data_IF_119809986231
#
_entry.id   IF_119809986231
#
_cell.length_a   1.000
_cell.length_b   1.000
_cell.length_c   1.000
_cell.angle_alpha   90.00
_cell.angle_beta   90.00
_cell.angle_gamma   90.00
#
_symmetry.space_group_name_H-M   'P 1'
#
loop_
_entity.id
_entity.type
_entity.pdbx_description
1 polymer ?
#
# COMPACT_ATOMS: atom_id res chain seq x y z
N UNK A 1 0.20 -3.05 -12.65
CA UNK A 1 -0.37 -4.15 -13.28
C UNK A 1 0.83 -5.12 -13.20
N UNK A 2 2.02 -4.54 -12.38
CA UNK A 2 3.03 -5.21 -11.59
C UNK A 2 3.00 -6.71 -10.91
N UNK A 3 1.91 -6.26 -10.25
CA UNK A 3 2.00 -7.90 -9.12
C UNK A 3 1.13 -8.77 -9.61
N UNK A 4 0.58 -8.73 -10.59
CA UNK A 4 -0.35 -9.18 -11.41
C UNK A 4 0.46 -10.05 -12.30
N UNK A 5 1.35 -9.15 -13.40
CA UNK A 5 1.91 -9.75 -13.95
C UNK A 5 3.55 -10.51 -13.75
N UNK A 6 4.22 -10.11 -12.63
CA UNK A 6 5.18 -10.41 -12.33
C UNK A 6 5.32 -11.48 -10.49
N UNK A 7 4.00 -11.15 -9.91
CA UNK A 7 3.60 -11.90 -8.61
C UNK A 7 4.28 -10.90 -7.46
N UNK A 8 4.97 -10.18 -7.62
CA UNK A 8 5.81 -9.41 -6.85
C UNK A 8 4.98 -9.03 -5.88
N UNK A 9 4.99 -9.70 -4.34
CA UNK A 9 4.55 -9.44 -3.30
C UNK A 9 4.67 -7.44 -3.11
N UNK A 10 3.07 -6.96 -2.18
CA UNK A 10 3.05 -5.45 -1.80
C UNK A 10 2.53 -5.63 -0.65
N UNK A 11 2.89 -5.08 0.31
CA UNK A 11 1.66 -4.31 1.64
C UNK A 11 1.10 -3.41 1.31
N UNK A 12 1.10 -2.54 2.18
CA UNK A 12 0.43 -1.27 1.45
C UNK A 12 1.26 -0.77 0.67
N UNK A 13 0.54 -0.34 -0.06
CA UNK A 13 1.30 -0.10 -1.84
C UNK A 13 1.97 1.80 -1.76
N UNK A 14 1.41 2.51 -0.60
CA UNK A 14 2.42 3.71 -0.06
C UNK A 14 3.87 3.49 1.10
N UNK A 15 3.60 1.85 1.28
CA UNK A 15 5.15 1.69 2.02
C UNK A 15 4.58 2.13 3.48
N UNK A 16 3.70 3.00 3.85
CA UNK A 16 3.37 3.37 5.42
C UNK A 16 3.55 2.73 5.96
N UNK A 17 4.09 2.31 7.66
CA UNK A 17 4.56 1.26 8.21
C UNK A 17 5.21 0.05 7.96
N UNK A 18 6.01 -0.03 6.79
CA UNK A 18 6.67 -0.97 6.30
C UNK A 18 7.55 -0.63 5.80
N UNK A 19 7.73 0.21 4.60
CA UNK A 19 9.28 0.55 3.87
C UNK A 19 9.23 1.91 3.92
N UNK A 20 8.32 2.48 4.18
CA UNK A 20 8.40 4.23 4.28
C UNK A 20 7.66 4.49 5.80
N UNK A 21 8.30 5.65 6.38
CA UNK A 21 8.28 6.02 7.86
C UNK A 21 8.41 7.68 7.80
N UNK A 22 8.18 8.16 8.55
CA UNK A 22 8.41 9.71 8.55
C UNK A 22 9.35 10.18 10.24
N UNK A 23 9.58 11.06 10.26
CA UNK A 23 10.49 11.47 11.30
C UNK A 23 9.88 12.62 11.73
N UNK A 24 9.10 13.46 12.75
CA UNK A 24 8.93 14.46 13.16
C UNK A 24 9.78 15.18 13.60
N UNK A 25 9.53 16.64 13.65
CA UNK A 25 10.66 17.53 14.02
C UNK A 25 11.27 17.57 15.24
N UNK A 26 10.48 16.71 16.15
CA UNK A 26 10.62 16.34 17.82
C UNK A 26 11.53 14.65 17.60
N UNK A 27 12.44 14.17 16.63
CA UNK A 27 12.92 13.09 16.51
C UNK A 27 12.10 11.86 16.69
N UNK A 28 10.25 12.46 16.95
CA UNK A 28 9.64 10.97 16.84
C UNK A 28 9.27 10.40 15.50
N UNK A 29 9.45 8.97 15.73
CA UNK A 29 9.26 8.23 14.21
C UNK A 29 8.30 7.89 14.25
N UNK A 30 6.77 8.39 13.17
CA UNK A 30 5.35 7.53 12.70
C UNK A 30 5.76 7.05 11.42
N UNK A 31 4.27 5.78 11.22
CA UNK A 31 4.42 5.10 10.12
C UNK A 31 3.97 5.86 8.72
N UNK A 32 3.12 7.33 8.99
CA UNK A 32 2.63 7.41 7.93
C UNK A 32 2.56 9.36 8.46
N UNK A 33 2.83 10.43 7.44
CA UNK A 33 2.99 11.76 7.42
C UNK A 33 1.99 12.52 8.56
N UNK A 34 0.68 12.13 7.67
CA UNK A 34 -0.98 12.07 8.58
C UNK A 34 -0.78 11.67 9.84
N UNK A 35 -0.42 10.85 10.56
CA UNK A 35 -0.30 10.41 11.86
C UNK A 35 0.46 11.40 12.55
N UNK A 36 1.20 12.46 12.26
CA UNK A 36 1.40 13.45 13.10
C UNK A 36 0.68 14.13 14.12
N UNK A 37 0.96 14.09 15.42
CA UNK A 37 -0.16 14.18 16.55
C UNK A 37 -0.75 12.83 17.09
N UNK A 38 -0.63 11.89 16.98
CA UNK A 38 -1.58 10.71 17.04
C UNK A 38 -0.28 9.88 18.13
N UNK A 39 0.55 10.50 18.95
CA UNK A 39 1.38 10.02 20.15
C UNK A 39 1.58 8.62 20.07
N UNK A 40 0.07 7.80 20.85
CA UNK A 40 -0.06 5.96 21.30
C UNK A 40 -0.04 5.81 19.72
N UNK A 41 0.39 6.15 18.72
CA UNK A 41 1.09 5.59 17.53
C UNK A 41 1.99 5.50 17.21
N UNK A 42 2.77 5.88 17.65
CA UNK A 42 4.32 6.36 16.95
C UNK A 42 5.33 5.28 17.34
N UNK A 43 6.03 4.41 16.51
CA UNK A 43 6.52 3.61 16.52
C UNK A 43 7.93 3.14 17.03
N UNK A 44 8.49 4.76 17.20
CA UNK A 44 10.11 4.69 18.56
C UNK A 44 10.26 6.35 17.81
N UNK A 45 11.80 6.77 18.46
CA UNK A 45 12.62 8.09 18.28
C UNK A 45 13.72 7.57 17.40
N UNK A 46 14.12 8.43 16.42
CA UNK A 46 15.11 8.29 15.62
C UNK A 46 16.85 8.10 16.46
N UNK A 47 16.70 8.71 17.40
CA UNK A 47 18.00 8.18 18.51
C UNK A 47 17.89 6.98 19.26
N UNK A 48 17.16 6.30 18.94
CA UNK A 48 17.30 4.74 19.98
C UNK A 48 16.83 3.95 19.72
N UNK A 49 15.65 3.99 18.20
CA UNK A 49 14.82 3.19 17.68
C UNK A 49 15.73 2.24 16.11
N UNK A 50 16.26 1.21 16.50
CA UNK A 50 16.88 0.46 15.27
C UNK A 50 15.62 0.87 14.33
N UNK A 51 16.37 1.24 13.25
CA UNK A 51 15.44 1.08 12.01
C UNK A 51 14.70 -0.12 11.56
N UNK A 52 15.76 -1.93 11.53
CA UNK A 52 15.48 -2.37 10.81
C UNK A 52 14.37 -3.26 12.10
N UNK A 53 13.70 -2.29 13.14
CA UNK A 53 12.96 -3.12 13.88
C UNK A 53 11.45 -2.16 13.39
N UNK A 54 11.12 -1.16 12.59
CA UNK A 54 10.10 -0.48 12.71
C UNK A 54 9.24 -1.07 11.28
N UNK A 55 9.18 -1.76 10.76
CA UNK A 55 8.37 -2.53 9.81
C UNK A 55 7.28 -3.17 10.19
N UNK A 56 6.14 -2.78 10.26
CA UNK A 56 5.01 -4.01 10.79
C UNK A 56 4.94 -3.86 11.77
N UNK A 57 5.18 -3.10 12.76
CA UNK A 57 4.58 -2.31 13.70
C UNK A 57 3.48 -1.45 13.52
N UNK A 58 2.80 -1.33 12.50
CA UNK A 58 1.19 -0.66 12.32
C UNK A 58 1.20 -1.10 11.51
N UNK A 59 0.28 -1.80 11.36
CA UNK A 59 -0.47 -2.57 9.76
C UNK A 59 -1.96 -2.46 9.86
N UNK A 60 -2.54 -2.74 8.92
CA UNK A 60 -3.83 -2.63 8.45
C UNK A 60 -4.80 -3.54 9.51
N UNK A 61 -5.95 -3.76 9.91
CA UNK A 61 -6.94 -4.60 10.86
C UNK A 61 -7.97 -4.82 9.66
N UNK A 62 -8.87 -5.28 9.87
CA UNK A 62 -10.27 -6.09 9.63
C UNK A 62 -10.83 -4.70 9.18
N UNK A 63 -11.58 -4.28 8.38
CA UNK A 63 -11.57 -5.78 7.66
C UNK A 63 -11.20 -6.15 6.40
N UNK A 64 -9.85 -5.13 6.06
CA UNK A 64 -9.18 -5.46 5.21
C UNK A 64 -8.15 -6.60 5.36
N UNK A 65 -7.73 -6.74 6.20
CA UNK A 65 -7.21 -8.40 6.43
C UNK A 65 -8.15 -9.23 6.21
N UNK A 66 -9.82 -9.46 6.14
CA UNK A 66 -9.84 -10.73 5.67
C UNK A 66 -10.64 -10.18 4.16
N UNK A 67 -10.15 -9.37 3.88
CA UNK A 67 -10.77 -8.91 1.97
C UNK A 67 -10.06 -9.58 1.17
N UNK A 68 -10.54 -10.63 0.10
CA UNK A 68 -10.09 -11.35 -0.91
C UNK A 68 -9.23 -10.85 -1.68
N UNK A 69 -9.25 -9.57 -1.90
CA UNK A 69 -8.16 -8.54 -2.94
C UNK A 69 -7.08 -7.81 -2.10
N UNK A 70 -7.22 -8.30 -0.20
CA UNK A 70 -6.03 -7.48 -0.07
C UNK A 70 -4.89 -7.94 -0.40
N UNK A 71 -4.10 -8.64 -0.72
CA UNK A 71 -3.01 -9.10 -0.91
C UNK A 71 -2.51 -7.91 -2.51
N UNK A 72 -3.53 -8.05 -3.27
CA UNK A 72 -3.30 -6.91 -4.59
C UNK A 72 -3.70 -5.85 -4.52
N UNK A 73 -4.70 -5.36 -2.98
CA UNK A 73 -5.23 -4.19 -3.02
C UNK A 73 -3.72 -3.28 -2.05
N UNK A 74 -3.62 -4.18 -1.06
CA UNK A 74 -2.34 -3.92 0.31
C UNK A 74 -3.18 -2.94 1.13
N UNK A 75 -4.22 -2.98 1.39
CA UNK A 75 -5.07 -2.06 2.16
C UNK A 75 -5.28 -0.76 1.87
N UNK A 76 -5.28 -0.44 1.02
CA UNK A 76 -5.13 1.16 0.88
C UNK A 76 -4.35 2.25 1.63
N UNK A 77 -4.83 3.55 2.09
CA UNK A 77 -4.65 4.06 3.30
C UNK A 77 -4.79 3.49 4.52
N UNK A 78 -3.21 3.07 5.32
CA UNK A 78 -2.86 2.54 6.88
C UNK A 78 -4.23 3.46 7.64
N UNK A 79 -3.68 5.42 7.50
CA UNK A 79 -4.09 5.96 8.12
C UNK A 79 -6.28 6.08 8.46
N UNK A 80 -6.57 5.80 7.00
CA UNK A 80 -8.49 5.71 7.11
C UNK A 80 -8.67 4.38 7.80
N UNK A 81 -7.44 3.24 7.24
CA UNK A 81 -8.05 2.07 8.28
C UNK A 81 -7.87 1.51 9.51
N UNK A 82 -7.10 2.47 9.98
CA UNK A 82 -7.49 2.13 11.71
C UNK A 82 -7.65 3.58 12.65
N UNK A 83 -8.08 4.68 11.37
CA UNK A 83 -8.87 6.01 11.99
C UNK A 83 -10.03 6.14 10.74
N UNK A 84 -11.22 5.61 11.19
CA UNK A 84 -12.20 5.83 10.06
C UNK A 84 -12.63 7.20 10.13
N UNK A 85 -12.19 7.95 9.91
CA UNK A 85 -13.01 9.31 9.99
C UNK A 85 -14.19 9.40 8.74
N UNK A 86 -14.45 8.17 8.17
CA UNK A 86 -15.23 9.04 6.68
C UNK A 86 -16.67 7.63 7.00
N UNK A 87 -17.67 7.96 6.57
CA UNK A 87 -18.99 7.23 6.54
C UNK A 87 -18.57 5.79 5.98
N UNK A 88 -19.39 3.97 6.30
CA UNK A 88 -19.01 3.13 5.92
C UNK A 88 -19.41 3.16 4.53
N UNK A 89 -20.38 4.03 4.23
CA UNK A 89 -20.87 3.96 2.49
C UNK A 89 -19.83 4.61 1.62
N UNK A 90 -19.24 5.75 2.27
CA UNK A 90 -18.15 6.04 1.08
C UNK A 90 -16.97 5.24 1.14
N UNK A 91 -16.54 4.60 2.35
CA UNK A 91 -15.48 3.81 2.46
C UNK A 91 -15.57 2.62 1.57
N UNK A 92 -16.51 1.84 1.39
CA UNK A 92 -17.66 0.96 0.22
C UNK A 92 -17.20 1.06 -1.17
N UNK A 93 -17.79 2.33 -0.99
CA UNK A 93 -18.16 2.96 -2.25
C UNK A 93 -16.11 3.12 -3.11
N UNK A 94 -15.44 3.46 -2.05
CA UNK A 94 -13.98 3.54 -2.90
C UNK A 94 -13.22 2.22 -2.43
N UNK A 95 -13.73 0.91 -1.76
CA UNK A 95 -13.34 -0.20 -1.68
C UNK A 95 -13.68 -1.50 -2.92
N UNK A 96 -14.64 -0.97 -3.74
CA UNK A 96 -15.54 -1.58 -5.05
C UNK A 96 -15.33 -0.87 -5.93
N UNK A 97 -14.55 0.62 -5.87
CA UNK A 97 -14.06 1.20 -7.24
C UNK A 97 -12.68 0.43 -7.15
N UNK A 98 -11.89 0.08 -6.10
CA UNK A 98 -10.38 -0.63 -6.34
C UNK A 98 -10.49 -2.04 -6.80
N UNK A 99 -11.59 -2.80 -6.23
CA UNK A 99 -12.12 -4.06 -6.73
C UNK A 99 -12.48 -3.89 -7.99
N UNK A 100 -13.26 -2.85 -8.59
CA UNK A 100 -13.64 -2.65 -10.15
C UNK A 100 -12.62 -2.84 -10.78
N UNK A 101 -11.49 -1.74 -10.26
CA UNK A 101 -10.16 -1.69 -11.15
C UNK A 101 -9.38 -2.97 -10.95
N UNK A 102 -9.47 -3.53 -10.09
CA UNK A 102 -8.58 -5.30 -9.99
C UNK A 102 -8.89 -6.19 -11.36
N UNK A 103 -10.49 -5.99 -11.29
CA UNK A 103 -10.97 -6.56 -11.72
C UNK A 103 -10.68 -6.54 -13.41
N UNK A 104 -11.08 -5.01 -14.10
CA UNK A 104 -10.75 -4.73 -14.97
C UNK A 104 -9.11 -5.37 -15.37
N UNK A 105 -8.32 -4.92 -14.61
CA UNK A 105 -6.89 -5.47 -15.05
C UNK A 105 -6.56 -6.71 -15.20
N UNK A 106 -7.55 -7.83 -14.71
CA UNK A 106 -6.94 -9.10 -14.60
C UNK A 106 -7.80 -9.53 -15.55
N UNK A 107 -8.80 -8.43 -16.18
CA UNK A 107 -9.49 -8.75 -17.53
C UNK A 107 -8.53 -8.50 -18.80
N UNK A 108 -7.46 -7.82 -18.55
CA UNK A 108 -6.94 -7.07 -19.86
C UNK A 108 -5.39 -8.11 -19.56
N UNK A 109 -5.47 -8.62 -18.38
CA UNK A 109 -3.70 -9.21 -18.63
C UNK A 109 -3.35 -10.22 -19.55
N UNK A 110 -3.64 -11.07 -20.11
CA UNK A 110 -3.68 -12.13 -21.06
C UNK A 110 -3.35 -11.16 -22.38
N UNK A 111 -3.63 -10.19 -22.55
CA UNK A 111 -3.34 -9.18 -23.64
C UNK A 111 -2.21 -8.79 -23.51
N UNK A 112 -2.07 -8.15 -22.06
CA UNK A 112 -0.86 -7.69 -22.24
C UNK A 112 0.71 -8.49 -21.90
N UNK A 113 0.14 -9.98 -21.71
CA UNK A 113 0.91 -11.03 -21.89
C UNK A 113 1.13 -11.85 -22.83
N UNK A 114 0.74 -11.53 -24.07
CA UNK A 114 0.95 -11.59 -25.28
C UNK A 114 1.59 -10.56 -25.73
N UNK A 115 1.54 -9.28 -25.45
CA UNK A 115 2.43 -8.02 -25.79
C UNK A 115 4.29 -8.28 -25.40
N UNK A 116 3.90 -8.18 -24.25
CA UNK A 116 5.40 -8.72 -23.30
C UNK A 116 6.07 -9.82 -24.60
N UNK A 117 5.37 -11.28 -24.43
CA UNK A 117 5.97 -12.33 -25.59
C UNK A 117 6.45 -11.79 -26.44
N UNK A 118 5.55 -11.31 -27.88
CA UNK A 118 5.64 -10.52 -28.71
C UNK A 118 6.58 -9.42 -28.97
N UNK A 119 7.45 -8.89 -27.65
CA UNK A 119 8.26 -7.93 -27.46
C UNK A 119 7.96 -6.59 -27.98
N UNK A 120 6.43 -6.47 -27.89
CA UNK A 120 6.05 -5.16 -28.31
C UNK A 120 6.13 -4.19 -27.39
N UNK A 121 6.28 -4.88 -25.70
CA UNK A 121 6.27 -3.84 -24.73
C UNK A 121 7.09 -4.84 -24.00
N UNK A 122 7.80 -4.39 -22.84
CA UNK A 122 9.68 -4.88 -22.33
C UNK A 122 8.44 -4.90 -20.14
N UNK A 123 9.30 -5.89 -19.70
CA UNK A 123 9.27 -5.81 -18.32
C UNK A 123 9.34 -4.85 -17.68
N UNK A 124 10.47 -3.94 -17.98
CA UNK A 124 10.83 -2.66 -17.83
C UNK A 124 10.08 -1.69 -17.54
N UNK A 125 9.21 -1.47 -18.84
CA UNK A 125 8.36 -0.51 -18.99
C UNK A 125 7.11 -0.11 -17.69
N UNK A 126 6.99 -1.41 -16.93
CA UNK A 126 6.03 -1.54 -15.65
C UNK A 126 7.66 -1.08 -14.64
N UNK A 127 8.26 -1.38 -14.32
CA UNK A 127 9.45 -0.65 -13.24
C UNK A 127 8.74 0.69 -12.94
N UNK A 128 8.72 0.27 -11.54
CA UNK A 128 8.42 1.88 -10.53
C UNK A 128 8.96 1.55 -9.14
N UNK A 129 9.79 3.02 -8.59
CA UNK A 129 10.17 3.01 -7.22
C UNK A 129 9.21 1.84 -6.29
N UNK A 130 9.17 1.25 -6.42
CA UNK A 130 8.30 0.84 -4.50
C UNK A 130 8.88 1.41 -3.29
N UNK A 131 7.53 1.76 -2.74
CA UNK A 131 7.58 2.55 -1.78
C UNK A 131 7.85 3.99 -1.47
N UNK A 132 7.46 4.84 -2.46
CA UNK A 132 7.70 6.17 -3.34
C UNK A 132 6.23 6.94 -2.65
N UNK A 133 5.82 6.15 -1.49
CA UNK A 133 4.36 7.10 -0.84
C UNK A 133 3.36 7.12 -1.69
N UNK A 134 3.44 6.91 -2.78
CA UNK A 134 2.42 6.89 -3.75
C UNK A 134 1.74 5.60 -4.07
N UNK A 135 -0.07 5.78 -4.04
CA UNK A 135 -0.61 4.44 -3.59
C UNK A 135 -1.09 3.88 -5.41
N UNK A 136 0.55 3.16 -5.44
CA UNK A 136 0.77 2.70 -6.86
C UNK A 136 -0.52 1.38 -6.89
N UNK A 137 -1.59 1.00 -7.07
CA UNK A 137 -2.29 -0.25 -7.38
C UNK A 137 -2.77 -0.68 -8.69
N UNK A 138 -2.47 -2.16 -9.16
CA UNK A 138 -2.50 -2.91 -9.29
C UNK A 138 -0.77 -3.46 -8.67
#
# INVERSE_FOLDING_TARGET
MNSLLFQTQYYLRCGSGVGNFTILPNGKISACPIMQGISEKYLGDIKSTNPKNLGFKLTCSSPCTECSEFELCGGRCLYSNIYPTWPKKGINEICDSIKHLIFEMKRIQPEVELLLKNKVIKKKDFYFLKYNCCEIIP
#
